data_IF_821250230245
#
_entry.id   IF_821250230245
#
_cell.length_a   1.000
_cell.length_b   1.000
_cell.length_c   1.000
_cell.angle_alpha   90.00
_cell.angle_beta   90.00
_cell.angle_gamma   90.00
#
_symmetry.space_group_name_H-M   'P 1'
#
loop_
_entity.id
_entity.type
_entity.pdbx_description
1 polymer ?
#
# COMPACT_ATOMS: atom_id res chain seq x y z
N UNK A 1 -7.53 9.83 -8.67
CA UNK A 1 -7.81 9.38 -9.99
C UNK A 1 -5.87 9.55 -10.70
N UNK A 2 -5.84 8.93 -11.46
CA UNK A 2 -4.71 8.72 -12.11
C UNK A 2 -5.00 10.24 -13.35
N UNK A 3 -4.01 10.73 -13.59
CA UNK A 3 -3.67 11.70 -14.53
C UNK A 3 -3.98 11.24 -15.80
N UNK A 4 -4.89 11.66 -16.96
CA UNK A 4 -5.13 10.90 -18.19
C UNK A 4 -4.04 11.08 -19.11
N UNK A 5 -3.16 11.51 -18.99
CA UNK A 5 -2.22 12.17 -19.74
C UNK A 5 -0.99 11.07 -18.93
N UNK A 6 -0.91 10.41 -18.19
CA UNK A 6 0.04 9.42 -18.34
C UNK A 6 -0.64 8.18 -18.82
N UNK A 7 -1.70 7.77 -18.56
CA UNK A 7 -2.14 6.60 -19.53
C UNK A 7 -1.83 5.69 -20.98
N UNK A 8 -1.50 7.18 -21.91
CA UNK A 8 -0.99 7.30 -23.02
C UNK A 8 0.67 6.53 -22.72
N UNK A 9 1.59 6.90 -21.93
CA UNK A 9 2.86 6.69 -21.50
C UNK A 9 3.15 4.98 -20.66
N UNK A 10 1.83 4.79 -20.35
CA UNK A 10 2.26 3.31 -19.76
C UNK A 10 1.58 2.32 -20.47
N UNK A 11 2.46 0.86 -20.52
CA UNK A 11 2.31 -0.03 -21.37
C UNK A 11 0.93 -0.51 -20.67
N UNK A 12 0.04 -1.29 -21.86
CA UNK A 12 -1.21 -1.63 -22.00
C UNK A 12 -1.15 -2.80 -21.34
N UNK A 13 -0.47 -3.63 -21.15
CA UNK A 13 -0.25 -5.49 -20.42
C UNK A 13 1.08 -5.05 -20.11
N UNK A 14 0.97 -6.15 -19.00
CA UNK A 14 1.89 -6.82 -18.56
C UNK A 14 3.21 -7.76 -19.39
N UNK A 15 2.44 -7.94 -20.45
CA UNK A 15 3.11 -8.59 -21.51
C UNK A 15 3.91 -7.46 -22.58
N UNK A 16 3.37 -6.69 -23.02
CA UNK A 16 3.96 -5.56 -23.37
C UNK A 16 5.16 -4.75 -22.64
N UNK A 17 4.72 -4.41 -21.55
CA UNK A 17 5.78 -3.80 -20.30
C UNK A 17 6.99 -5.23 -20.28
N UNK A 18 6.94 -6.53 -19.99
CA UNK A 18 7.62 -7.84 -20.36
C UNK A 18 8.83 -7.41 -21.20
N UNK A 19 8.26 -7.49 -22.43
CA UNK A 19 8.55 -7.41 -23.89
C UNK A 19 9.62 -6.51 -23.85
N UNK A 20 9.23 -5.22 -23.55
CA UNK A 20 10.19 -4.05 -23.53
C UNK A 20 11.32 -3.95 -22.70
N UNK A 21 10.53 -4.27 -21.61
CA UNK A 21 11.65 -4.78 -20.05
C UNK A 21 12.83 -5.43 -20.61
N UNK A 22 12.92 -6.88 -21.12
CA UNK A 22 13.69 -7.71 -21.51
C UNK A 22 14.47 -7.50 -22.62
N UNK A 23 14.01 -6.24 -23.83
CA UNK A 23 14.49 -5.86 -25.09
C UNK A 23 15.72 -4.76 -24.19
N UNK A 24 15.13 -3.68 -23.45
CA UNK A 24 15.95 -2.92 -22.67
C UNK A 24 17.06 -3.63 -22.22
N UNK A 25 17.40 -4.65 -21.40
CA UNK A 25 18.07 -5.44 -20.53
C UNK A 25 19.52 -5.99 -21.44
N UNK A 26 18.82 -5.47 -22.86
CA UNK A 26 20.21 -6.37 -23.98
C UNK A 26 20.49 -7.78 -23.51
N UNK A 27 22.22 -7.94 -23.45
CA UNK A 27 23.02 -8.84 -23.18
C UNK A 27 22.54 -9.13 -21.67
N UNK A 28 21.98 -8.19 -20.97
CA UNK A 28 21.60 -9.20 -19.42
C UNK A 28 20.08 -9.62 -19.06
N UNK A 29 19.47 -9.52 -20.52
CA UNK A 29 18.62 -10.01 -20.48
C UNK A 29 17.42 -10.49 -19.69
N UNK A 30 17.14 -11.66 -18.84
CA UNK A 30 16.36 -11.93 -18.21
C UNK A 30 17.12 -11.81 -16.50
N UNK A 31 18.59 -11.45 -16.57
CA UNK A 31 19.07 -11.49 -15.33
C UNK A 31 18.79 -10.19 -15.01
N UNK A 32 19.09 -9.02 -15.68
CA UNK A 32 18.81 -7.56 -15.29
C UNK A 32 17.73 -7.78 -15.19
N UNK A 33 16.58 -8.06 -15.90
CA UNK A 33 15.23 -8.15 -15.58
C UNK A 33 14.72 -8.48 -14.02
N UNK A 34 15.27 -9.27 -14.03
CA UNK A 34 14.92 -10.04 -12.06
C UNK A 34 15.61 -8.56 -11.52
N UNK A 35 16.70 -8.42 -11.54
CA UNK A 35 17.04 -7.11 -10.68
C UNK A 35 16.42 -5.63 -10.56
N UNK A 36 15.71 -6.06 -11.88
CA UNK A 36 14.78 -4.81 -11.63
C UNK A 36 13.48 -5.31 -10.61
N UNK A 37 13.01 -6.14 -11.30
CA UNK A 37 11.52 -6.63 -10.50
C UNK A 37 12.32 -6.76 -9.21
N UNK A 38 13.43 -7.21 -8.53
CA UNK A 38 13.47 -7.18 -7.32
C UNK A 38 13.51 -6.53 -6.39
N UNK A 39 14.39 -5.11 -7.16
CA UNK A 39 14.15 -3.41 -6.74
C UNK A 39 12.42 -3.17 -6.55
N UNK A 40 11.63 -3.26 -7.77
CA UNK A 40 10.27 -2.93 -7.25
C UNK A 40 9.66 -3.67 -6.73
N UNK A 41 9.99 -5.11 -5.82
CA UNK A 41 8.82 -5.48 -4.72
C UNK A 41 9.66 -4.75 -3.01
N UNK A 42 10.93 -4.63 -3.44
CA UNK A 42 11.59 -3.91 -2.23
C UNK A 42 10.60 -2.62 -2.09
N UNK A 43 10.92 -1.82 -2.72
CA UNK A 43 9.55 -0.72 -2.66
C UNK A 43 8.43 -0.18 -2.43
N UNK A 44 7.62 -1.55 -2.56
CA UNK A 44 6.21 -1.71 -2.21
C UNK A 44 6.42 -2.68 -0.87
N UNK A 45 7.66 -3.38 -0.97
CA UNK A 45 7.39 -3.42 0.72
C UNK A 45 8.24 -2.62 1.92
N UNK A 46 9.31 -1.60 1.50
CA UNK A 46 9.43 -0.34 2.29
C UNK A 46 8.13 0.60 2.78
N UNK A 47 7.22 0.84 1.43
CA UNK A 47 6.21 1.83 1.44
C UNK A 47 5.10 0.97 2.35
N UNK A 48 5.33 -0.86 2.33
CA UNK A 48 4.01 -1.08 3.50
C UNK A 48 4.44 -1.12 5.14
N UNK A 49 5.81 -0.75 5.17
CA UNK A 49 6.67 -0.67 6.36
C UNK A 49 6.21 1.11 6.75
N UNK A 50 6.34 1.45 6.06
CA UNK A 50 6.01 3.17 5.97
C UNK A 50 4.45 3.30 6.66
N UNK A 51 3.55 2.59 6.36
CA UNK A 51 2.55 2.62 6.89
C UNK A 51 2.27 1.81 8.38
N UNK A 52 3.07 0.74 8.31
CA UNK A 52 2.46 0.13 9.65
C UNK A 52 3.53 0.91 10.49
N UNK A 53 4.28 1.54 10.87
CA UNK A 53 4.92 2.56 11.04
C UNK A 53 3.53 3.73 11.97
N UNK A 54 3.41 4.78 10.98
CA UNK A 54 2.35 5.58 10.70
C UNK A 54 1.36 4.79 11.72
N UNK A 55 0.41 3.55 11.06
CA UNK A 55 -0.54 3.16 12.02
C UNK A 55 -0.15 2.65 13.62
N UNK A 56 1.18 2.69 13.84
CA UNK A 56 1.56 1.87 15.37
C UNK A 56 1.56 3.33 16.18
N UNK A 57 2.08 4.90 15.47
CA UNK A 57 1.84 6.01 16.03
C UNK A 57 0.55 6.03 16.27
N UNK A 58 -0.22 6.27 15.05
CA UNK A 58 -1.55 6.55 15.54
C UNK A 58 -2.24 5.95 16.79
N UNK A 59 -2.03 4.32 16.57
CA UNK A 59 -2.99 3.68 17.92
C UNK A 59 -1.90 4.04 19.00
N UNK A 60 -1.01 4.13 19.03
CA UNK A 60 0.06 4.47 20.31
C UNK A 60 -0.45 5.99 21.14
N UNK A 61 -0.67 6.59 20.28
CA UNK A 61 -0.79 8.56 20.31
C UNK A 61 -2.24 7.89 21.05
N UNK A 62 -3.08 7.68 20.11
CA UNK A 62 -4.60 7.01 21.06
C UNK A 62 -4.70 6.45 22.03
N UNK A 63 -4.06 5.81 22.50
CA UNK A 63 -3.67 4.84 23.51
C UNK A 63 -3.34 5.61 24.90
N UNK A 64 -2.64 6.58 24.48
CA UNK A 64 -2.75 7.91 25.80
C UNK A 64 -3.35 9.39 25.63
N UNK A 65 -4.12 9.78 24.55
CA UNK A 65 -4.73 10.96 25.09
C UNK A 65 -6.13 10.29 24.51
N UNK A 66 -6.47 8.95 23.71
CA UNK A 66 -7.95 8.65 22.98
C UNK A 66 -9.18 8.67 24.17
N UNK A 67 -8.82 7.96 25.24
CA UNK A 67 -9.96 7.84 26.55
C UNK A 67 -10.63 9.49 26.61
N UNK A 68 -9.52 10.26 27.03
CA UNK A 68 -10.00 11.96 27.13
C UNK A 68 -10.79 12.13 26.42
N UNK A 69 -10.18 12.23 24.75
CA UNK A 69 -10.72 12.94 23.00
C UNK A 69 -12.09 11.99 23.35
N UNK A 70 -12.54 10.86 23.96
CA UNK A 70 -13.75 10.06 23.49
C UNK A 70 -14.95 10.31 24.54
N UNK A 71 -14.02 11.01 26.07
CA UNK A 71 -14.97 11.55 26.57
C UNK A 71 -15.62 13.10 26.34
N UNK A 72 -15.12 13.48 25.74
CA UNK A 72 -15.07 15.00 25.42
C UNK A 72 -17.07 14.92 24.67
N UNK A 73 -16.81 13.88 23.72
CA UNK A 73 -18.46 14.59 23.05
C UNK A 73 -18.29 12.64 22.31
N UNK A 74 -19.92 12.90 21.95
CA UNK A 74 -20.21 11.96 21.07
C UNK A 74 -19.70 12.10 19.79
N UNK A 75 -19.60 13.07 19.61
CA UNK A 75 -18.91 12.95 17.92
C UNK A 75 -17.37 12.63 18.23
N UNK A 76 -16.63 13.22 19.07
CA UNK A 76 -15.37 13.20 19.00
C UNK A 76 -15.06 11.00 19.25
N UNK A 77 -15.59 11.05 19.99
CA UNK A 77 -15.73 9.40 20.58
C UNK A 77 -16.32 8.36 19.22
N UNK A 78 -17.11 8.84 18.15
CA UNK A 78 -17.38 7.82 17.09
C UNK A 78 -16.68 7.70 16.07
N UNK A 79 -16.17 9.36 16.02
CA UNK A 79 -14.87 9.55 14.80
C UNK A 79 -13.34 8.79 15.22
N UNK A 80 -12.93 8.70 16.62
CA UNK A 80 -12.11 8.07 17.12
C UNK A 80 -12.49 6.36 16.98
N UNK A 81 -13.50 5.97 17.01
CA UNK A 81 -13.67 4.56 17.03
C UNK A 81 -13.58 4.07 15.56
N UNK A 82 -14.23 4.97 14.64
CA UNK A 82 -14.42 4.70 13.44
C UNK A 82 -12.61 4.71 12.57
N UNK A 83 -12.03 5.93 12.93
CA UNK A 83 -10.62 6.36 12.66
C UNK A 83 -10.09 4.96 12.98
N UNK A 84 -9.51 4.78 14.61
CA UNK A 84 -8.85 3.33 15.16
C UNK A 84 -9.76 1.60 13.99
N UNK A 85 -10.72 1.91 14.05
CA UNK A 85 -11.32 0.28 13.15
C UNK A 85 -10.93 0.15 11.71
N UNK A 86 -10.92 1.25 11.12
CA UNK A 86 -10.13 1.14 9.53
C UNK A 86 -8.81 1.13 9.64
N UNK A 87 -8.25 1.82 10.39
CA UNK A 87 -7.11 2.27 10.99
C UNK A 87 -6.13 0.40 10.90
N UNK A 88 -6.73 -0.07 11.83
CA UNK A 88 -6.55 -1.48 12.00
C UNK A 88 -7.37 -1.95 11.30
N UNK A 89 -8.01 -2.43 10.16
CA UNK A 89 -8.43 -3.27 9.19
C UNK A 89 -7.35 -2.73 8.08
N UNK A 90 -7.00 -1.47 7.29
CA UNK A 90 -5.43 -1.20 6.66
C UNK A 90 -4.21 -1.94 7.12
N UNK A 91 -3.96 -2.14 8.79
CA UNK A 91 -3.19 -2.77 9.08
C UNK A 91 -2.86 -4.20 9.03
N UNK A 92 -3.98 -4.81 9.25
CA UNK A 92 -4.17 -6.35 9.23
C UNK A 92 -4.32 -6.59 7.88
N UNK A 93 -4.72 -5.85 6.34
CA UNK A 93 -4.64 -5.88 5.20
C UNK A 93 -3.22 -6.09 4.80
N UNK A 94 -2.33 -5.18 5.46
CA UNK A 94 -0.95 -4.76 5.26
C UNK A 94 -0.25 -5.90 5.45
N UNK A 95 -0.74 -6.20 6.53
CA UNK A 95 0.17 -8.00 6.73
C UNK A 95 -0.44 -8.98 6.26
N UNK A 96 -1.37 -9.14 6.16
CA UNK A 96 -2.05 -10.40 5.20
C UNK A 96 -1.37 -10.54 3.74
N UNK A 97 -1.73 -9.59 3.33
CA UNK A 97 -1.67 -8.65 1.88
C UNK A 97 0.10 -8.20 1.52
N UNK A 98 0.12 -7.06 1.39
CA UNK A 98 1.02 -6.44 1.00
C UNK A 98 2.68 -6.51 1.42
N UNK A 99 3.04 -7.00 2.71
CA UNK A 99 3.71 -8.03 3.34
C UNK A 99 4.15 -8.94 2.65
N UNK A 100 3.50 -9.70 2.46
CA UNK A 100 3.74 -11.35 1.69
C UNK A 100 3.96 -11.24 0.94
N UNK A 101 5.28 -10.37 0.07
CA UNK A 101 5.75 -10.56 -0.89
C UNK A 101 6.28 -12.30 -1.01
N UNK A 102 5.82 -12.78 -2.67
CA UNK A 102 7.00 -13.97 -3.09
C UNK A 102 7.84 -14.07 -3.42
N UNK A 103 9.08 -14.74 -3.25
CA UNK A 103 10.18 -14.41 -3.86
C UNK A 103 9.87 -14.49 -5.55
N UNK A 104 10.94 -13.98 -6.08
CA UNK A 104 10.53 -14.04 -7.30
C UNK A 104 11.50 -15.20 -8.09
N UNK A 105 11.80 -15.86 -7.84
CA UNK A 105 12.56 -17.39 -8.02
C UNK A 105 11.30 -18.91 -7.55
N UNK A 106 10.22 -18.20 -6.91
CA UNK A 106 9.39 -19.22 -6.88
C UNK A 106 7.83 -19.31 -8.46
N UNK A 107 8.11 -18.05 -9.04
CA UNK A 107 7.78 -18.10 -10.43
C UNK A 107 8.05 -18.76 -11.53
N UNK A 108 7.00 -19.32 -12.23
CA UNK A 108 7.80 -20.47 -13.07
C UNK A 108 7.08 -20.13 -14.23
N UNK A 109 7.81 -20.05 -15.92
CA UNK A 109 7.30 -19.77 -17.02
C UNK A 109 8.36 -20.63 -18.06
N UNK A 110 7.75 -21.04 -18.94
CA UNK A 110 8.20 -21.44 -19.84
C UNK A 110 9.26 -21.13 -21.30
N UNK A 111 9.24 -19.70 -20.66
CA UNK A 111 10.02 -18.48 -21.70
C UNK A 111 10.13 -17.45 -20.59
N UNK A 112 11.44 -16.78 -20.65
CA UNK A 112 11.56 -15.19 -19.93
C UNK A 112 10.48 -14.67 -20.37
N UNK A 113 9.78 -14.26 -21.67
CA UNK A 113 8.54 -13.49 -21.55
C UNK A 113 7.29 -13.89 -20.61
N UNK A 114 7.25 -15.21 -20.71
CA UNK A 114 5.94 -15.59 -19.82
C UNK A 114 6.51 -15.90 -18.27
N UNK A 115 7.67 -15.93 -17.83
CA UNK A 115 8.04 -15.77 -16.36
C UNK A 115 7.85 -13.88 -16.38
N UNK A 116 8.52 -13.74 -16.54
CA UNK A 116 8.49 -11.69 -16.34
C UNK A 116 6.97 -10.92 -16.18
N UNK A 117 6.22 -11.38 -17.44
CA UNK A 117 4.98 -11.32 -17.13
C UNK A 117 3.68 -11.96 -16.37
N UNK A 118 4.43 -13.19 -15.43
CA UNK A 118 3.78 -13.32 -14.32
C UNK A 118 4.30 -12.55 -13.17
N UNK A 119 5.49 -12.72 -12.85
CA UNK A 119 5.86 -11.38 -11.72
C UNK A 119 5.43 -10.26 -12.22
N UNK A 120 5.28 -9.60 -13.10
CA UNK A 120 4.78 -8.17 -13.45
C UNK A 120 3.05 -8.39 -12.98
N UNK A 121 2.42 -9.09 -13.36
CA UNK A 121 0.78 -9.32 -13.07
C UNK A 121 0.68 -9.48 -11.71
N UNK A 122 1.53 -10.40 -10.99
CA UNK A 122 1.96 -10.32 -9.93
C UNK A 122 2.26 -9.03 -8.55
N UNK A 123 2.90 -8.11 -9.28
CA UNK A 123 3.35 -6.89 -8.89
C UNK A 123 2.17 -6.11 -8.99
N UNK A 124 1.17 -6.12 -10.20
CA UNK A 124 0.30 -5.03 -10.36
C UNK A 124 -0.79 -5.57 -9.05
N UNK A 125 -0.98 -6.74 -9.33
CA UNK A 125 -2.09 -6.95 -8.13
C UNK A 125 -2.04 -6.94 -6.78
N UNK A 126 -0.61 -6.70 -6.72
CA UNK A 126 0.14 -6.28 -4.99
C UNK A 126 -0.15 -4.83 -5.28
N UNK A 127 -0.01 -3.76 -6.43
CA UNK A 127 -0.21 -2.59 -6.15
C UNK A 127 -1.41 -2.35 -6.07
N UNK A 128 -2.18 -2.89 -6.44
CA UNK A 128 -4.03 -2.57 -6.31
C UNK A 128 -4.08 -2.28 -4.83
N UNK A 129 -3.74 -3.97 -4.53
CA UNK A 129 -4.17 -4.16 -2.86
C UNK A 129 -3.93 -2.76 -1.98
N UNK A 130 -2.41 -2.88 -2.43
CA UNK A 130 -1.22 -1.36 -1.73
C UNK A 130 -2.37 -0.37 -1.50
N UNK A 131 -3.18 -0.25 -2.85
CA UNK A 131 -3.62 1.20 -3.00
C UNK A 131 -5.47 1.14 -2.19
N UNK A 132 -5.99 0.00 -1.99
CA UNK A 132 -6.98 0.23 -1.64
C UNK A 132 -6.53 0.41 0.44
N UNK A 133 -5.37 -0.37 0.71
CA UNK A 133 -4.91 -0.46 1.62
C UNK A 133 -4.40 1.25 2.46
N UNK A 134 -4.15 2.06 1.73
CA UNK A 134 -3.99 3.33 1.37
C UNK A 134 -5.09 4.15 2.13
N UNK A 135 -5.82 3.60 0.75
CA UNK A 135 -7.46 4.68 1.09
C UNK A 135 -8.26 4.26 2.50
N UNK A 136 -8.12 2.84 2.92
CA UNK A 136 -8.58 2.64 4.38
C UNK A 136 -7.77 3.57 5.65
N UNK A 137 -6.15 3.44 5.13
CA UNK A 137 -5.29 4.05 6.39
C UNK A 137 -5.83 5.37 6.34
N UNK A 138 -6.04 6.26 5.27
CA UNK A 138 -6.49 7.91 4.91
C UNK A 138 -7.78 7.92 5.58
N UNK A 139 -8.33 6.58 5.34
CA UNK A 139 -9.83 7.08 5.91
C UNK A 139 -9.59 7.13 7.48
N UNK A 140 -8.78 6.34 8.04
CA UNK A 140 -8.89 6.15 9.17
C UNK A 140 -7.96 7.20 10.16
N UNK A 141 -7.52 7.40 9.14
CA UNK A 141 -6.17 9.22 10.08
C UNK A 141 -7.48 10.33 10.00
N UNK A 142 -8.00 10.32 9.03
CA UNK A 142 -9.16 11.15 8.51
C UNK A 142 -10.40 11.30 9.47
N UNK A 143 -10.98 10.32 9.84
CA UNK A 143 -11.98 9.63 11.24
C UNK A 143 -11.28 10.61 12.20
N UNK A 144 -10.04 10.00 12.87
CA UNK A 144 -9.00 10.14 13.77
C UNK A 144 -8.70 11.67 13.99
N UNK A 145 -8.09 12.44 13.07
CA UNK A 145 -7.84 13.77 13.45
C UNK A 145 -9.10 14.71 13.21
N UNK A 146 -10.32 14.11 12.62
CA UNK A 146 -11.19 14.85 12.74
C UNK A 146 -11.92 14.99 14.36
N UNK A 147 -11.98 13.36 15.02
CA UNK A 147 -11.92 13.69 16.59
C UNK A 147 -11.23 14.33 17.26
N UNK A 148 -10.08 14.71 17.00
CA UNK A 148 -8.77 14.90 17.63
C UNK A 148 -9.72 16.55 17.68
N UNK A 149 -10.12 17.10 16.65
CA UNK A 149 -9.70 18.44 16.24
C UNK A 149 -11.44 19.19 16.94
N UNK A 150 -12.50 18.07 16.85
CA UNK A 150 -13.44 18.02 17.74
C UNK A 150 -13.35 18.37 19.12
N UNK A 151 -12.39 17.90 19.36
CA UNK A 151 -12.10 17.58 21.24
C UNK A 151 -11.68 18.99 21.20
N UNK A 152 -10.55 19.62 20.20
CA UNK A 152 -10.01 20.72 21.11
C UNK A 152 -11.16 22.11 20.69
N UNK A 153 -12.10 22.25 19.78
CA UNK A 153 -12.95 23.02 19.37
C UNK A 153 -13.79 22.81 20.27
N UNK A 154 -14.71 21.61 20.69
CA UNK A 154 -15.78 21.52 21.44
C UNK A 154 -15.85 20.84 22.54
N UNK A 155 -14.88 20.78 23.22
CA UNK A 155 -14.37 19.62 24.43
C UNK A 155 -14.02 20.85 25.37
N UNK A 156 -15.32 20.79 26.24
CA UNK A 156 -15.31 21.64 27.56
C UNK A 156 -14.65 21.07 28.57
#
# INVERSE_FOLDING_TARGET
>A
MANPDLSQSLHPTPEAEARQLLETQGEQGLKGAIAVLMTQFNVLQTRAQMMLTITTLTLTITGFSGPKIAASGMFSRVAMAAGLLFTLASTLLILGGSLRIRWVTQFKGDSPLQFVTRVLTYRNAKTRLFFAEICLLVAGLACYVAGVVAYFILGE
#
